data_IF_883484511769
#
_entry.id   IF_883484511769
#
_cell.length_a   1.000
_cell.length_b   1.000
_cell.length_c   1.000
_cell.angle_alpha   90.00
_cell.angle_beta   90.00
_cell.angle_gamma   90.00
#
_symmetry.space_group_name_H-M   'P 1'
#
loop_
_entity.id
_entity.type
_entity.pdbx_description
1 polymer ?
#
# COMPACT_ATOMS: atom_id res chain seq x y z
N UNK A 1 -26.13 45.15 -19.56
CA UNK A 1 -25.38 44.07 -19.98
C UNK A 1 -24.31 44.06 -18.97
N UNK A 2 -24.07 43.06 -18.16
CA UNK A 2 -22.92 43.19 -17.32
C UNK A 2 -22.29 41.60 -17.53
N UNK A 3 -21.28 41.20 -18.08
CA UNK A 3 -20.70 40.25 -18.52
C UNK A 3 -20.45 39.31 -17.28
N UNK A 4 -20.53 38.31 -17.21
CA UNK A 4 -20.44 37.12 -16.38
C UNK A 4 -18.73 36.52 -16.36
N UNK A 5 -18.08 36.47 -15.54
CA UNK A 5 -16.91 36.94 -15.66
C UNK A 5 -16.30 35.15 -16.21
N UNK A 6 -15.44 35.20 -17.31
CA UNK A 6 -14.99 34.09 -17.55
C UNK A 6 -14.90 32.60 -16.94
N UNK A 7 -15.12 31.52 -17.07
CA UNK A 7 -14.67 30.48 -16.16
C UNK A 7 -13.07 30.53 -16.64
N UNK A 8 -12.19 30.35 -15.98
CA UNK A 8 -11.24 29.87 -15.58
C UNK A 8 -10.87 28.53 -15.83
N UNK A 9 -10.09 28.38 -16.99
CA UNK A 9 -9.98 26.95 -17.22
C UNK A 9 -8.96 26.28 -16.25
N UNK A 10 -9.28 25.40 -15.11
CA UNK A 10 -8.60 25.04 -14.16
C UNK A 10 -7.95 23.72 -14.43
N UNK A 11 -6.68 23.33 -14.66
CA UNK A 11 -6.22 21.97 -15.38
C UNK A 11 -4.78 21.57 -14.79
N UNK A 12 -5.38 20.11 -14.26
CA UNK A 12 -3.99 19.68 -13.69
C UNK A 12 -2.54 19.49 -14.97
N UNK A 13 -1.38 19.95 -14.39
CA UNK A 13 -0.35 19.56 -15.01
C UNK A 13 0.52 18.99 -14.07
N UNK A 14 1.75 18.18 -14.62
CA UNK A 14 2.78 17.73 -14.34
C UNK A 14 4.37 18.57 -13.88
N UNK A 15 3.74 18.79 -12.41
CA UNK A 15 5.15 19.60 -11.84
C UNK A 15 6.42 19.87 -12.46
N UNK A 16 7.36 18.60 -13.15
CA UNK A 16 8.01 18.55 -13.96
C UNK A 16 7.82 19.20 -15.21
N UNK A 17 7.02 19.70 -15.90
CA UNK A 17 6.48 19.96 -16.96
C UNK A 17 6.28 21.82 -16.94
N UNK A 18 6.19 22.51 -15.88
CA UNK A 18 6.07 23.82 -15.38
C UNK A 18 7.21 24.36 -15.94
N UNK A 19 6.43 25.80 -17.02
CA UNK A 19 7.80 26.37 -17.52
C UNK A 19 7.17 28.18 -17.04
N UNK A 20 8.47 28.88 -17.31
CA UNK A 20 8.22 30.49 -17.17
C UNK A 20 6.53 30.63 -17.48
N UNK A 21 6.21 31.92 -17.22
CA UNK A 21 4.94 32.06 -17.68
C UNK A 21 3.31 31.25 -17.50
N UNK A 22 3.81 30.02 -16.72
CA UNK A 22 2.07 29.25 -15.93
C UNK A 22 1.88 30.16 -15.04
N UNK A 23 0.63 30.25 -14.78
CA UNK A 23 -0.11 30.96 -13.64
C UNK A 23 -0.54 29.64 -12.77
N UNK A 24 -0.07 29.42 -11.51
CA UNK A 24 -0.56 28.29 -10.79
C UNK A 24 -1.67 29.02 -9.45
N UNK A 25 -2.15 27.85 -9.40
CA UNK A 25 -3.18 28.18 -8.22
C UNK A 25 -1.99 27.80 -6.60
N UNK A 26 -2.23 28.94 -5.86
CA UNK A 26 -1.15 28.52 -4.41
C UNK A 26 -1.94 27.52 -3.82
N UNK A 27 -0.63 27.06 -2.26
CA UNK A 27 -1.72 25.85 -1.63
C UNK A 27 -2.81 26.34 -0.69
N UNK A 28 -2.89 27.88 -0.74
CA UNK A 28 -4.10 28.01 -0.11
C UNK A 28 -5.97 27.78 -1.16
N UNK A 29 -5.59 27.63 -2.11
CA UNK A 29 -6.53 27.15 -2.79
C UNK A 29 -7.30 28.61 -3.13
N UNK A 30 -7.27 29.49 -2.92
CA UNK A 30 -7.68 31.05 -3.35
C UNK A 30 -7.00 32.21 -4.11
N UNK A 31 -5.67 32.04 -3.84
CA UNK A 31 -4.69 32.57 -5.14
C UNK A 31 -4.39 32.35 -5.95
N UNK A 32 -3.81 32.98 -7.06
CA UNK A 32 -3.17 32.34 -8.13
C UNK A 32 -1.76 33.70 -8.36
N UNK A 33 -0.52 33.01 -8.60
CA UNK A 33 0.36 33.36 -9.02
C UNK A 33 1.27 33.03 -10.05
N UNK A 34 1.96 33.80 -10.61
CA UNK A 34 2.71 33.40 -12.31
C UNK A 34 4.38 33.42 -11.92
N UNK A 35 4.34 32.08 -12.49
CA UNK A 35 5.67 31.49 -12.59
C UNK A 35 6.79 32.66 -13.36
N UNK A 36 7.64 32.96 -12.85
CA UNK A 36 9.02 33.94 -13.31
C UNK A 36 10.36 33.07 -13.84
N UNK A 37 10.40 32.20 -12.58
CA UNK A 37 11.68 31.06 -13.02
C UNK A 37 11.20 29.86 -12.58
N UNK A 38 11.90 28.76 -13.27
CA UNK A 38 11.71 27.55 -12.62
C UNK A 38 13.13 26.66 -12.81
N UNK A 39 13.60 26.18 -11.85
CA UNK A 39 14.72 25.56 -11.39
C UNK A 39 14.71 24.00 -11.21
N UNK A 40 15.36 22.51 -11.13
CA UNK A 40 15.33 21.28 -11.06
C UNK A 40 16.39 20.90 -10.36
N UNK A 41 16.08 20.50 -8.80
CA UNK A 41 17.04 20.14 -7.62
C UNK A 41 17.03 18.66 -7.76
N UNK A 42 17.47 17.65 -8.14
CA UNK A 42 18.16 16.27 -8.44
C UNK A 42 18.54 15.82 -6.71
N UNK A 43 18.11 15.05 -7.17
CA UNK A 43 18.42 13.73 -5.52
C UNK A 43 20.21 13.17 -5.64
N UNK A 44 20.40 13.16 -4.40
CA UNK A 44 21.77 12.52 -4.60
C UNK A 44 22.83 11.11 -5.62
N UNK A 45 20.93 10.76 -6.15
CA UNK A 45 21.29 9.65 -6.85
C UNK A 45 21.27 10.50 -8.71
N UNK A 46 21.03 11.86 -8.81
CA UNK A 46 20.97 12.63 -9.33
C UNK A 46 19.67 12.57 -10.48
N UNK A 47 18.83 12.06 -9.92
CA UNK A 47 17.41 12.09 -10.64
C UNK A 47 16.48 13.16 -10.26
N UNK A 48 15.81 14.29 -10.87
CA UNK A 48 14.78 14.81 -10.68
C UNK A 48 14.05 14.85 -9.76
N UNK A 49 13.98 15.82 -8.55
CA UNK A 49 13.31 15.61 -7.20
C UNK A 49 12.38 16.61 -6.73
N UNK A 50 13.05 17.97 -7.00
CA UNK A 50 12.15 19.09 -6.75
C UNK A 50 12.06 20.00 -7.77
N UNK A 51 10.78 20.43 -8.10
CA UNK A 51 11.23 21.59 -9.05
C UNK A 51 10.64 22.77 -7.63
N UNK A 52 11.57 24.22 -8.04
CA UNK A 52 11.90 25.10 -7.63
C UNK A 52 11.53 26.29 -8.54
N UNK A 53 9.81 26.24 -8.39
CA UNK A 53 9.21 27.60 -9.10
C UNK A 53 9.25 29.12 -7.90
N UNK A 54 10.17 29.91 -8.79
CA UNK A 54 10.20 31.61 -8.38
C UNK A 54 8.92 32.51 -9.10
N UNK A 55 8.22 33.12 -8.47
CA UNK A 55 6.70 33.76 -8.57
C UNK A 55 7.02 35.61 -8.72
N UNK A 56 6.11 35.67 -9.58
CA UNK A 56 6.26 37.27 -9.54
C UNK A 56 5.66 38.19 -8.94
N UNK A 57 5.15 37.84 -7.92
CA UNK A 57 4.75 38.08 -6.30
C UNK A 57 5.89 38.09 -4.96
N UNK A 58 7.16 37.08 -5.62
CA UNK A 58 7.89 37.34 -4.56
C UNK A 58 7.45 35.41 -4.15
N UNK A 59 8.74 34.88 -3.58
CA UNK A 59 8.78 33.77 -3.10
C UNK A 59 8.48 32.76 -4.46
N UNK A 60 9.27 31.37 -3.19
CA UNK A 60 9.92 30.16 -4.39
C UNK A 60 8.94 29.17 -3.61
N UNK A 61 7.94 28.24 -4.58
CA UNK A 61 7.44 27.31 -4.28
C UNK A 61 8.46 25.71 -4.04
N UNK A 62 8.43 24.71 -3.62
CA UNK A 62 9.00 23.68 -3.57
C UNK A 62 8.34 22.59 -3.98
N UNK A 63 8.56 21.55 -5.16
CA UNK A 63 7.42 20.84 -5.59
C UNK A 63 8.00 19.71 -5.82
N UNK A 64 7.45 18.54 -5.34
CA UNK A 64 7.98 17.37 -6.05
C UNK A 64 7.96 17.00 -7.26
N UNK A 65 8.63 16.55 -8.42
CA UNK A 65 8.78 16.19 -10.02
C UNK A 65 7.53 15.46 -10.35
N UNK A 66 7.41 14.54 -9.66
CA UNK A 66 6.10 13.92 -9.81
C UNK A 66 4.78 14.02 -9.27
N UNK A 67 4.79 15.09 -8.69
CA UNK A 67 3.17 15.70 -8.07
C UNK A 67 2.04 16.77 -9.42
N UNK A 68 1.21 16.69 -9.32
CA UNK A 68 0.74 17.83 -10.40
C UNK A 68 -0.09 18.98 -9.42
N UNK A 69 -0.10 20.04 -10.10
CA UNK A 69 -0.34 21.89 -9.99
C UNK A 69 -1.42 21.63 -10.98
N UNK A 70 -2.45 22.53 -10.14
CA UNK A 70 -3.36 23.32 -10.95
C UNK A 70 -2.96 24.58 -11.37
N UNK A 71 -3.00 24.83 -12.52
CA UNK A 71 -2.64 25.67 -13.83
C UNK A 71 -3.79 26.12 -13.97
N UNK A 72 -4.02 27.61 -14.54
CA UNK A 72 -5.33 28.53 -15.46
C UNK A 72 -4.62 28.53 -16.51
N UNK A 73 -5.63 27.90 -17.39
CA UNK A 73 -5.29 28.23 -18.77
C UNK A 73 -6.26 30.09 -19.20
N UNK A 74 -5.88 30.72 -19.45
CA UNK A 74 -6.24 31.59 -20.08
C UNK A 74 -6.72 31.68 -21.74
N UNK A 75 -7.75 31.71 -21.57
CA UNK A 75 -8.36 31.02 -23.34
C UNK A 75 -7.36 32.55 -24.21
N UNK A 76 -6.16 32.58 -25.06
CA UNK A 76 -6.41 33.14 -26.16
C UNK A 76 -6.98 33.02 -27.25
N UNK A 77 -8.09 34.01 -27.08
CA UNK A 77 -9.00 34.37 -28.60
C UNK A 77 -7.80 34.73 -29.85
N UNK A 78 -8.72 34.24 -31.37
CA UNK A 78 -6.92 33.62 -32.28
C UNK A 78 -6.79 34.71 -32.99
N UNK A 79 -6.06 34.98 -34.16
CA UNK A 79 -6.45 35.02 -35.63
C UNK A 79 -5.09 35.91 -35.58
N UNK A 80 -4.34 35.31 -37.09
CA UNK A 80 -3.81 36.05 -38.10
C UNK A 80 -2.31 36.61 -37.50
N UNK A 81 -0.81 36.19 -38.16
CA UNK A 81 -0.09 36.53 -38.90
C UNK A 81 0.31 35.55 -40.46
N UNK A 82 0.31 35.59 -41.50
CA UNK A 82 0.68 34.85 -42.65
C UNK A 82 2.17 35.00 -43.24
N UNK A 83 3.33 34.32 -42.86
CA UNK A 83 4.45 34.27 -43.83
C UNK A 83 5.25 35.02 -44.04
N UNK A 84 6.61 35.27 -43.57
CA UNK A 84 7.74 35.56 -44.47
C UNK A 84 8.96 34.58 -44.40
N UNK A 85 9.86 34.17 -45.28
CA UNK A 85 10.97 32.76 -45.54
C UNK A 85 12.07 33.41 -45.41
N UNK A 86 13.64 32.98 -45.15
CA UNK A 86 14.69 33.02 -45.28
C UNK A 86 15.06 31.53 -44.97
N UNK A 87 15.48 30.53 -45.87
CA UNK A 87 16.57 29.71 -45.90
C UNK A 87 17.67 30.02 -46.15
N UNK A 88 19.12 29.52 -46.60
CA UNK A 88 19.43 28.01 -46.58
C UNK A 88 21.04 27.94 -45.58
N UNK A 89 21.66 26.89 -45.18
CA UNK A 89 21.66 25.58 -45.80
C UNK A 89 22.69 24.43 -45.01
N UNK A 90 22.66 23.48 -44.97
CA UNK A 90 22.46 22.22 -45.71
C UNK A 90 21.60 21.00 -44.96
N UNK A 91 21.04 20.05 -45.43
CA UNK A 91 21.96 18.94 -46.52
C UNK A 91 22.86 18.14 -46.04
N UNK A 92 22.69 16.63 -46.57
CA UNK A 92 21.73 15.47 -46.24
C UNK A 92 21.93 14.64 -45.64
N UNK A 93 20.71 13.83 -45.15
CA UNK A 93 20.33 12.71 -45.46
C UNK A 93 21.16 11.40 -44.15
N UNK A 94 20.67 10.46 -43.80
CA UNK A 94 19.26 9.33 -44.11
C UNK A 94 20.24 8.14 -44.87
N UNK A 95 19.76 7.07 -44.33
CA UNK A 95 19.27 6.26 -43.84
C UNK A 95 18.88 4.57 -43.14
N UNK A 96 18.93 3.93 -42.90
CA UNK A 96 18.59 2.75 -42.86
C UNK A 96 19.34 1.41 -42.84
N UNK A 97 19.01 0.35 -42.39
CA UNK A 97 19.90 -1.05 -42.25
C UNK A 97 19.36 -1.64 -43.53
N UNK A 98 19.81 -3.05 -43.56
CA UNK A 98 20.66 -3.83 -43.01
C UNK A 98 21.27 -5.24 -44.48
N UNK A 99 21.94 -6.11 -43.35
CA UNK A 99 22.69 -7.13 -44.53
C UNK A 99 23.94 -7.82 -43.50
N UNK A 100 23.76 -9.38 -43.75
CA UNK A 100 24.95 -10.38 -43.76
C UNK A 100 24.99 -10.48 -45.50
N UNK A 101 26.21 -11.23 -46.36
CA UNK A 101 27.15 -12.12 -45.43
C UNK A 101 28.44 -12.26 -45.98
N UNK A 102 29.06 -13.58 -45.47
CA UNK A 102 30.13 -14.05 -45.87
C UNK A 102 31.44 -15.14 -45.42
N UNK A 103 31.66 -15.92 -45.58
CA UNK A 103 33.07 -16.90 -45.26
C UNK A 103 33.95 -16.38 -46.33
N UNK A 104 35.24 -16.92 -46.23
CA UNK A 104 35.66 -18.22 -46.65
C UNK A 104 36.61 -19.16 -45.62
N UNK A 105 36.35 -20.75 -46.05
CA UNK A 105 37.64 -21.27 -45.77
C UNK A 105 38.57 -21.12 -46.18
N UNK A 106 40.14 -21.81 -45.59
CA UNK A 106 40.58 -23.43 -45.38
C UNK A 106 41.89 -23.17 -44.82
N UNK A 107 42.37 -24.89 -44.79
CA UNK A 107 42.00 -25.70 -44.50
C UNK A 107 43.29 -26.58 -43.27
N UNK A 108 43.45 -27.79 -43.30
CA UNK A 108 44.80 -28.40 -43.16
C UNK A 108 44.74 -29.99 -41.95
N UNK A 109 44.32 -30.60 -42.81
CA UNK A 109 44.80 -32.25 -42.33
C UNK A 109 45.89 -32.90 -43.59
N UNK A 110 46.61 -33.82 -43.19
CA UNK A 110 46.17 -35.12 -42.41
C UNK A 110 47.26 -35.49 -41.78
N UNK A 111 46.95 -36.94 -41.10
CA UNK A 111 47.83 -38.44 -41.28
C UNK A 111 46.93 -39.30 -40.63
N UNK A 112 47.04 -40.94 -41.36
CA UNK A 112 46.31 -41.64 -40.44
C UNK A 112 47.66 -42.51 -40.06
N UNK A 113 47.56 -43.55 -38.94
CA UNK A 113 47.37 -45.30 -39.24
C UNK A 113 47.47 -45.76 -37.91
N UNK A 114 46.39 -46.45 -38.41
CA UNK A 114 46.27 -47.83 -36.78
C UNK A 114 47.23 -49.02 -37.09
N UNK A 115 46.78 -49.44 -35.52
CA UNK A 115 47.68 -51.28 -35.20
C UNK A 115 46.78 -51.87 -34.08
N UNK A 116 46.52 -52.80 -34.23
CA UNK A 116 45.28 -54.05 -33.44
C UNK A 116 46.41 -54.44 -31.96
N UNK A 117 45.69 -54.85 -30.85
CA UNK A 117 45.38 -55.82 -30.45
C UNK A 117 46.37 -56.93 -30.00
N UNK A 118 46.39 -58.00 -28.77
CA UNK A 118 45.55 -57.60 -27.11
C UNK A 118 47.00 -57.83 -26.47
N UNK A 119 46.54 -57.53 -24.89
CA UNK A 119 47.00 -58.04 -23.91
C UNK A 119 46.15 -58.08 -22.36
N UNK A 120 45.88 -59.07 -21.79
CA UNK A 120 45.30 -58.86 -20.13
C UNK A 120 45.62 -58.63 -19.44
N UNK A 121 45.08 -57.70 -18.35
CA UNK A 121 44.87 -58.22 -16.70
C UNK A 121 44.10 -56.78 -16.49
N UNK A 122 43.06 -57.07 -16.00
CA UNK A 122 42.53 -56.34 -14.95
C UNK A 122 42.40 -55.26 -13.75
N UNK A 123 41.65 -54.18 -13.05
CA UNK A 123 41.33 -53.21 -12.43
C UNK A 123 41.92 -51.79 -11.86
N UNK A 124 41.76 -51.08 -11.44
CA UNK A 124 40.49 -50.46 -10.76
C UNK A 124 39.64 -49.79 -11.60
N UNK A 125 38.30 -49.49 -11.09
CA UNK A 125 37.16 -48.75 -12.26
C UNK A 125 37.40 -46.93 -12.18
N UNK A 126 37.62 -46.68 -13.03
CA UNK A 126 37.12 -45.07 -13.09
C UNK A 126 35.95 -45.08 -13.15
N UNK A 127 35.07 -44.16 -12.61
CA UNK A 127 34.08 -44.08 -12.41
C UNK A 127 33.68 -42.63 -13.65
N UNK A 128 32.86 -43.01 -14.81
CA UNK A 128 32.18 -41.93 -15.42
C UNK A 128 31.85 -40.95 -14.37
N UNK A 129 32.01 -39.67 -14.31
CA UNK A 129 31.09 -38.54 -13.72
C UNK A 129 29.75 -38.47 -14.38
N UNK A 130 28.65 -39.59 -13.03
CA UNK A 130 27.39 -38.88 -13.40
C UNK A 130 26.81 -37.97 -13.12
N UNK A 131 26.13 -37.32 -14.35
CA UNK A 131 25.51 -35.95 -13.97
C UNK A 131 24.52 -36.28 -13.21
N UNK A 132 24.36 -35.38 -11.87
CA UNK A 132 23.56 -35.96 -11.11
C UNK A 132 22.82 -34.38 -11.35
N UNK A 133 21.51 -34.68 -12.02
CA UNK A 133 20.53 -33.78 -12.60
C UNK A 133 20.06 -33.34 -10.74
N UNK A 134 19.96 -32.55 -9.99
CA UNK A 134 19.53 -32.07 -8.75
C UNK A 134 17.86 -32.18 -9.02
N UNK A 135 17.36 -33.26 -8.12
CA UNK A 135 16.11 -33.53 -7.93
C UNK A 135 15.19 -31.64 -8.27
N UNK A 136 14.42 -31.74 -8.70
CA UNK A 136 13.38 -30.16 -9.27
C UNK A 136 12.99 -29.78 -7.78
N UNK A 137 13.39 -28.63 -7.84
CA UNK A 137 13.15 -28.33 -6.06
C UNK A 137 11.49 -28.95 -6.14
N UNK A 138 10.75 -29.09 -4.82
CA UNK A 138 9.44 -29.20 -4.14
C UNK A 138 8.47 -27.78 -5.01
N UNK A 139 7.31 -28.44 -5.36
CA UNK A 139 6.54 -27.69 -5.67
C UNK A 139 6.27 -26.29 -5.18
N UNK A 140 6.17 -25.41 -5.46
CA UNK A 140 6.06 -24.17 -4.51
C UNK A 140 5.00 -24.42 -3.56
N UNK A 141 5.64 -24.03 -2.27
CA UNK A 141 4.66 -24.08 -0.82
C UNK A 141 3.57 -23.84 -1.56
N UNK A 142 2.35 -24.53 -0.83
CA UNK A 142 1.20 -24.02 -0.68
C UNK A 142 0.93 -22.74 -0.94
N UNK A 143 -0.63 -22.17 -1.36
CA UNK A 143 -0.77 -21.09 -2.06
C UNK A 143 -0.69 -20.09 -0.17
N UNK A 144 0.09 -18.74 -0.59
CA UNK A 144 0.43 -18.19 0.38
C UNK A 144 -0.39 -17.43 1.47
N UNK A 145 -1.56 -17.89 1.64
CA UNK A 145 -2.70 -17.66 2.70
C UNK A 145 -3.66 -18.41 3.39
N UNK A 146 -4.83 -18.31 3.79
CA UNK A 146 -6.08 -19.54 3.86
C UNK A 146 -6.13 -20.59 2.91
N UNK A 147 -6.62 -21.60 3.14
CA UNK A 147 -6.56 -22.98 2.59
C UNK A 147 -8.67 -22.52 2.95
N UNK A 148 -9.51 -23.66 1.75
CA UNK A 148 -10.79 -23.01 1.66
C UNK A 148 -11.22 -24.05 3.02
N UNK A 149 -11.02 -24.66 3.41
CA UNK A 149 -10.98 -25.52 4.97
C UNK A 149 -10.64 -24.30 5.71
N UNK A 150 -9.74 -23.65 6.14
CA UNK A 150 -9.53 -22.72 6.84
C UNK A 150 -10.60 -20.74 6.38
N UNK A 151 -10.54 -21.03 5.77
CA UNK A 151 -11.65 -20.09 5.49
C UNK A 151 -13.00 -20.42 5.34
N UNK A 152 -13.60 -21.40 5.43
CA UNK A 152 -14.78 -21.72 6.01
C UNK A 152 -14.87 -21.89 7.14
N UNK A 153 -14.35 -21.46 8.38
CA UNK A 153 -14.20 -21.57 9.57
C UNK A 153 -14.90 -19.83 9.68
N UNK A 154 -14.68 -18.93 8.97
CA UNK A 154 -15.21 -17.33 9.14
C UNK A 154 -16.82 -17.77 8.03
N UNK A 155 -17.59 -17.50 9.53
CA UNK A 155 -19.25 -17.56 9.45
C UNK A 155 -19.44 -16.53 7.96
N UNK A 156 -20.38 -17.02 6.76
CA UNK A 156 -21.41 -16.15 5.97
C UNK A 156 -21.44 -14.99 6.90
N UNK A 157 -21.65 -14.07 6.78
CA UNK A 157 -22.49 -12.77 6.69
C UNK A 157 -24.01 -13.29 6.46
N UNK A 158 -25.08 -12.52 7.72
CA UNK A 158 -26.53 -12.98 8.02
C UNK A 158 -27.57 -11.76 6.95
N UNK A 159 -26.97 -12.16 6.21
CA UNK A 159 -27.87 -11.45 4.68
C UNK A 159 -27.31 -10.66 4.21
N UNK A 160 -27.31 -9.50 3.98
CA UNK A 160 -26.71 -8.39 2.77
C UNK A 160 -25.71 -7.78 4.12
N UNK A 161 -24.93 -6.87 3.45
CA UNK A 161 -24.15 -6.04 3.82
C UNK A 161 -24.89 -4.65 4.62
N UNK A 162 -25.63 -4.60 4.03
CA UNK A 162 -26.84 -3.11 4.85
C UNK A 162 -27.62 -3.89 6.02
N UNK A 163 -28.27 -5.18 5.93
CA UNK A 163 -28.98 -5.47 6.75
C UNK A 163 -28.01 -5.89 7.94
N UNK A 164 -26.71 -6.28 7.82
CA UNK A 164 -25.59 -6.11 8.97
C UNK A 164 -25.72 -4.81 9.95
N UNK A 165 -25.13 -4.03 8.66
CA UNK A 165 -25.55 -2.44 9.89
C UNK A 165 -26.34 -2.32 10.18
N UNK A 166 -27.94 -2.29 9.33
CA UNK A 166 -28.98 -2.08 9.69
C UNK A 166 -29.25 -2.75 11.24
N UNK A 167 -28.96 -3.93 11.55
CA UNK A 167 -29.10 -4.80 12.57
C UNK A 167 -28.26 -4.06 13.71
N UNK A 168 -27.01 -3.44 13.63
CA UNK A 168 -26.08 -3.11 14.33
C UNK A 168 -26.62 -1.62 15.03
N UNK A 169 -27.60 -1.21 14.03
CA UNK A 169 -28.17 0.32 14.60
C UNK A 169 -29.80 0.15 15.24
N UNK A 170 -30.47 -1.29 14.62
CA UNK A 170 -31.67 -1.28 15.63
C UNK A 170 -31.32 -2.04 17.30
N UNK A 171 -30.20 -2.33 17.44
CA UNK A 171 -29.22 -3.00 18.70
C UNK A 171 -29.19 -1.92 19.41
N UNK A 172 -28.99 -0.87 18.58
CA UNK A 172 -28.03 0.43 19.96
C UNK A 172 -29.10 1.70 19.00
N UNK A 173 -29.98 1.64 19.45
CA UNK A 173 -31.23 3.13 18.54
C UNK A 173 -30.75 4.31 19.37
N UNK A 174 -30.09 4.48 20.72
CA UNK A 174 -29.40 5.54 21.37
C UNK A 174 -27.97 6.11 21.04
N UNK A 175 -27.42 5.09 20.32
CA UNK A 175 -25.99 5.44 19.79
C UNK A 175 -25.33 6.17 18.96
N UNK A 176 -25.16 7.98 19.25
CA UNK A 176 -25.19 8.49 18.26
C UNK A 176 -23.91 8.68 17.24
N UNK A 177 -23.19 7.49 17.92
CA UNK A 177 -21.95 7.00 16.93
C UNK A 177 -22.07 5.88 15.92
N UNK A 178 -22.55 5.40 16.49
CA UNK A 178 -23.30 4.23 15.66
C UNK A 178 -23.96 4.68 14.01
N UNK A 179 -25.25 5.67 15.20
CA UNK A 179 -26.36 5.66 14.16
C UNK A 179 -25.31 6.95 12.83
N UNK A 180 -24.14 7.59 13.40
CA UNK A 180 -24.24 8.98 12.14
C UNK A 180 -22.45 7.46 11.55
N UNK A 181 -22.30 6.58 11.47
CA UNK A 181 -21.79 5.60 10.93
C UNK A 181 -23.09 5.13 9.44
N UNK A 182 -23.81 4.28 10.72
CA UNK A 182 -25.00 4.04 10.18
C UNK A 182 -25.79 4.38 8.97
N UNK A 183 -25.93 5.70 8.95
CA UNK A 183 -26.54 6.67 7.56
C UNK A 183 -25.79 6.69 6.55
N UNK A 184 -24.40 7.21 6.86
CA UNK A 184 -23.31 6.80 5.74
C UNK A 184 -23.10 5.85 4.76
N UNK A 185 -23.39 4.39 5.78
CA UNK A 185 -23.18 3.04 5.39
C UNK A 185 -24.66 2.70 4.57
N UNK A 186 -25.78 3.11 4.92
CA UNK A 186 -27.34 2.97 4.79
C UNK A 186 -27.37 3.52 2.78
N UNK A 187 -27.05 4.32 1.94
CA UNK A 187 -26.85 4.52 0.85
C UNK A 187 -25.82 3.61 0.15
N UNK A 188 -25.14 2.08 0.75
CA UNK A 188 -25.57 1.34 0.04
C UNK A 188 -23.81 0.81 0.37
N UNK A 189 -22.89 -0.62 0.87
CA UNK A 189 -21.90 -0.78 0.99
C UNK A 189 -21.05 -1.14 -0.69
N UNK A 190 -20.01 -0.27 -0.30
CA UNK A 190 -19.00 -0.36 -1.19
C UNK A 190 -17.46 -0.70 -1.49
N UNK A 191 -17.60 -1.73 -0.79
CA UNK A 191 -16.01 -2.53 -0.90
C UNK A 191 -15.13 -1.70 -1.53
N UNK A 192 -14.96 -1.16 -2.80
CA UNK A 192 -13.88 -0.94 -3.58
C UNK A 192 -13.68 0.63 -3.30
N UNK A 193 -14.74 1.41 -2.09
CA UNK A 193 -14.43 2.93 -1.68
C UNK A 193 -13.42 2.61 -0.48
N UNK A 194 -12.06 3.35 -0.27
CA UNK A 194 -11.81 3.18 0.61
C UNK A 194 -12.11 4.25 2.30
N UNK A 195 -13.17 4.49 2.00
CA UNK A 195 -14.05 5.70 2.73
C UNK A 195 -15.29 4.59 3.34
N UNK A 196 -15.63 3.90 2.77
CA UNK A 196 -16.87 3.02 3.43
C UNK A 196 -16.21 1.75 3.96
N UNK A 197 -14.93 1.10 3.14
CA UNK A 197 -13.82 0.32 4.30
C UNK A 197 -13.75 0.72 5.66
N UNK A 198 -13.79 2.36 5.86
CA UNK A 198 -13.06 2.86 6.73
C UNK A 198 -14.20 2.64 7.77
N UNK A 199 -15.40 3.21 7.12
CA UNK A 199 -16.69 3.43 7.80
C UNK A 199 -17.15 2.19 8.21
N UNK A 200 -17.00 1.26 8.02
CA UNK A 200 -16.96 -0.30 8.70
C UNK A 200 -16.13 -0.75 9.51
N UNK A 201 -15.18 -0.35 8.85
CA UNK A 201 -13.79 -0.54 10.31
C UNK A 201 -14.38 0.16 11.62
N UNK A 202 -14.67 1.65 11.45
CA UNK A 202 -14.99 2.49 13.01
C UNK A 202 -16.06 2.13 13.41
N UNK A 203 -16.95 1.77 13.27
CA UNK A 203 -18.45 1.01 13.25
C UNK A 203 -18.22 -0.77 13.90
N UNK A 204 -17.20 -1.12 13.74
CA UNK A 204 -16.87 -2.19 13.94
C UNK A 204 -16.02 -1.49 15.60
N UNK A 205 -15.34 -1.00 15.34
CA UNK A 205 -14.14 -0.03 16.74
C UNK A 205 -15.50 0.10 17.55
N UNK A 206 -16.44 1.53 17.18
CA UNK A 206 -17.53 1.59 17.95
C UNK A 206 -18.13 0.92 19.10
N UNK A 207 -19.07 0.07 18.21
CA UNK A 207 -19.83 -1.59 18.55
C UNK A 207 -18.82 -1.99 19.66
N UNK A 208 -17.29 -2.68 19.70
CA UNK A 208 -16.63 -3.44 20.40
C UNK A 208 -16.18 -2.61 21.63
N UNK A 209 -15.85 -1.27 21.03
CA UNK A 209 -15.18 -0.12 22.47
C UNK A 209 -16.12 0.38 23.31
N UNK A 210 -16.70 1.12 22.61
CA UNK A 210 -17.57 2.04 23.44
C UNK A 210 -19.01 1.14 23.87
N UNK A 211 -18.76 0.64 23.07
CA UNK A 211 -20.71 -0.38 23.52
C UNK A 211 -20.50 -1.41 24.18
N UNK A 212 -19.78 -2.11 24.03
CA UNK A 212 -18.65 -3.65 24.60
C UNK A 212 -19.90 -4.92 24.24
N UNK A 213 -20.39 -4.09 22.75
CA UNK A 213 -20.82 -5.21 21.65
C UNK A 213 -19.97 -5.88 20.95
N UNK A 214 -19.43 -7.52 21.87
CA UNK A 214 -18.52 -8.01 20.73
C UNK A 214 -19.40 -8.41 19.60
N UNK A 215 -20.47 -8.81 19.48
CA UNK A 215 -21.13 -9.92 18.81
C UNK A 215 -21.65 -8.71 17.28
N UNK A 216 -21.90 -7.51 17.49
CA UNK A 216 -22.57 -7.10 15.94
C UNK A 216 -21.10 -6.18 16.25
N UNK A 217 -19.72 -5.97 17.02
CA UNK A 217 -18.83 -5.75 16.30
C UNK A 217 -17.91 -6.68 15.12
N UNK A 218 -18.15 -7.92 15.58
CA UNK A 218 -17.79 -9.54 14.76
C UNK A 218 -18.37 -9.29 13.47
N UNK A 219 -19.67 -9.66 13.61
CA UNK A 219 -20.46 -9.19 12.22
C UNK A 219 -20.45 -8.23 11.18
N UNK A 220 -19.84 -6.97 11.70
CA UNK A 220 -19.61 -5.70 11.27
C UNK A 220 -18.22 -5.96 10.51
N UNK A 221 -17.38 -6.30 11.38
CA UNK A 221 -15.62 -6.67 11.19
C UNK A 221 -15.63 -7.35 9.97
N UNK A 222 -16.35 -9.25 9.92
CA UNK A 222 -16.50 -10.00 9.14
C UNK A 222 -16.67 -9.50 7.58
N UNK A 223 -17.69 -8.44 7.44
CA UNK A 223 -18.08 -8.25 5.97
C UNK A 223 -16.38 -7.83 5.13
N UNK A 224 -14.99 -7.48 6.39
CA UNK A 224 -14.21 -6.74 5.63
C UNK A 224 -13.07 -8.00 5.53
N UNK A 225 -13.38 -8.68 6.68
CA UNK A 225 -12.29 -9.90 6.53
C UNK A 225 -12.68 -10.64 5.50
N UNK A 226 -13.29 -10.84 4.73
CA UNK A 226 -13.15 -11.37 3.41
C UNK A 226 -13.04 -11.10 2.30
N UNK A 227 -12.34 -9.57 2.26
CA UNK A 227 -11.67 -8.98 1.28
C UNK A 227 -10.28 -9.31 0.93
N UNK A 228 -9.93 -10.10 -0.33
CA UNK A 228 -8.36 -9.63 -0.70
C UNK A 228 -7.64 -8.61 -0.64
N UNK A 229 -6.44 -8.88 -0.30
CA UNK A 229 -5.30 -7.71 -0.44
C UNK A 229 -5.25 -7.52 -1.82
N UNK A 230 -5.49 -6.22 -2.21
CA UNK A 230 -5.71 -5.57 -3.75
C UNK A 230 -4.01 -4.82 -4.64
N UNK A 231 -3.83 -4.56 -3.59
CA UNK A 231 -2.34 -4.18 -3.47
C UNK A 231 -2.33 -2.35 -3.33
N UNK A 232 -3.58 -1.90 -2.37
CA UNK A 232 -3.85 -0.70 -2.06
C UNK A 232 -3.63 -0.26 -0.23
N UNK A 233 -2.07 -0.14 0.12
CA UNK A 233 -1.97 -0.15 1.57
C UNK A 233 -3.13 0.65 1.96
N UNK A 234 -3.59 2.26 1.61
CA UNK A 234 -4.82 3.01 1.93
C UNK A 234 -6.16 2.18 2.48
N UNK A 235 -6.36 1.36 1.15
CA UNK A 235 -7.66 0.45 1.60
C UNK A 235 -7.33 -0.88 2.39
N UNK A 236 -6.12 -1.40 2.62
CA UNK A 236 -6.33 -2.34 2.91
C UNK A 236 -5.73 -2.40 4.80
N UNK A 237 -5.50 -1.08 5.29
CA UNK A 237 -5.47 -0.72 6.84
C UNK A 237 -6.50 -0.99 7.28
N UNK A 238 -7.88 -0.41 6.61
CA UNK A 238 -9.36 -0.91 7.33
C UNK A 238 -9.80 -2.31 7.22
N UNK A 239 -9.44 -2.98 6.38
CA UNK A 239 -9.23 -4.62 6.41
C UNK A 239 -8.00 -5.17 7.38
N UNK A 240 -7.36 -4.51 7.69
CA UNK A 240 -6.22 -4.95 8.00
C UNK A 240 -6.69 -4.79 10.37
N UNK A 241 -7.27 -3.52 10.25
CA UNK A 241 -8.13 -3.65 11.74
C UNK A 241 -8.95 -4.21 11.98
N UNK A 242 -9.73 -4.61 10.95
CA UNK A 242 -10.61 -4.95 11.10
C UNK A 242 -10.60 -6.23 11.56
N UNK A 243 -9.41 -7.03 10.81
CA UNK A 243 -8.87 -8.38 10.93
C UNK A 243 -8.31 -8.86 12.58
N UNK A 244 -7.54 -7.40 13.10
CA UNK A 244 -6.69 -7.68 14.05
C UNK A 244 -8.31 -7.58 15.32
N UNK A 245 -9.21 -6.93 14.98
CA UNK A 245 -10.03 -6.80 16.23
C UNK A 245 -11.47 -8.06 15.95
N UNK A 246 -11.23 -8.79 14.74
CA UNK A 246 -11.80 -10.04 14.55
C UNK A 246 -11.26 -10.97 15.05
N UNK A 247 -9.71 -10.64 15.28
CA UNK A 247 -8.88 -12.16 16.04
C UNK A 247 -8.79 -11.57 17.44
N UNK A 248 -9.00 -10.79 17.74
CA UNK A 248 -8.89 -10.22 19.21
C UNK A 248 -10.13 -11.05 20.07
N UNK A 249 -11.54 -10.42 19.10
CA UNK A 249 -12.51 -10.73 19.69
C UNK A 249 -12.86 -12.43 20.12
N UNK A 250 -12.21 -13.02 18.47
CA UNK A 250 -12.59 -14.70 18.70
C UNK A 250 -11.41 -15.27 19.89
N UNK A 251 -10.31 -14.51 19.77
CA UNK A 251 -9.67 -15.22 20.64
C UNK A 251 -9.97 -14.78 22.25
N UNK A 252 -10.84 -14.36 23.11
CA UNK A 252 -11.75 -13.53 23.93
C UNK A 252 -13.00 -15.21 24.25
N UNK A 253 -13.50 -15.41 22.77
CA UNK A 253 -14.70 -15.85 23.21
C UNK A 253 -14.10 -17.57 22.82
N UNK A 254 -12.95 -17.34 22.91
CA UNK A 254 -12.15 -19.24 22.87
C UNK A 254 -12.39 -20.10 21.32
N UNK A 255 -12.76 -18.92 20.03
CA UNK A 255 -12.76 -19.54 19.01
C UNK A 255 -11.53 -19.87 18.50
N UNK A 256 -10.08 -20.14 18.68
CA UNK A 256 -8.89 -19.86 18.46
C UNK A 256 -8.47 -20.58 17.00
N UNK A 257 -9.36 -21.25 16.77
CA UNK A 257 -9.21 -21.78 15.05
C UNK A 257 -9.62 -20.74 13.72
N UNK A 258 -10.58 -20.03 14.30
CA UNK A 258 -11.42 -18.90 13.41
C UNK A 258 -9.86 -17.66 13.78
N UNK A 259 -9.80 -17.53 14.93
CA UNK A 259 -8.97 -16.33 15.34
C UNK A 259 -7.41 -16.49 14.70
N UNK A 260 -7.07 -17.33 14.15
CA UNK A 260 -5.63 -17.95 13.47
C UNK A 260 -5.79 -17.43 12.29
N UNK A 261 -7.25 -17.78 11.76
CA UNK A 261 -7.33 -17.49 9.98
C UNK A 261 -7.30 -16.25 10.03
N UNK A 262 -7.73 -14.81 10.40
CA UNK A 262 -7.83 -13.70 10.64
C UNK A 262 -6.42 -13.53 10.83
N UNK A 263 -5.47 -13.83 11.94
CA UNK A 263 -4.16 -13.85 12.12
C UNK A 263 -3.22 -14.21 10.98
N UNK A 264 -3.78 -15.25 9.94
CA UNK A 264 -2.68 -15.64 8.30
C UNK A 264 -3.47 -14.62 7.27
N UNK A 265 -4.79 -13.93 7.96
CA UNK A 265 -5.34 -13.22 6.41
C UNK A 265 -4.77 -12.02 6.80
N UNK A 266 -4.10 -11.70 7.69
CA UNK A 266 -3.58 -10.40 8.48
C UNK A 266 -2.09 -10.15 7.13
N UNK A 267 -1.08 -11.54 7.38
CA UNK A 267 0.15 -11.39 7.09
C UNK A 267 -0.22 -11.56 5.02
N UNK A 268 -1.71 -11.35 4.37
CA UNK A 268 -1.23 -12.19 2.94
C UNK A 268 -0.72 -10.88 2.44
N UNK A 269 -0.36 -9.63 2.45
CA UNK A 269 0.92 -8.92 2.02
C UNK A 269 1.80 -9.16 2.01
N UNK A 270 2.32 -9.69 2.90
CA UNK A 270 3.65 -10.00 3.42
C UNK A 270 4.24 -11.18 2.84
N UNK A 271 3.25 -12.07 2.46
CA UNK A 271 3.69 -13.91 1.86
C UNK A 271 3.55 -13.20 -0.27
N UNK A 272 3.28 -12.23 -0.17
CA UNK A 272 3.14 -11.72 -1.67
C UNK A 272 4.68 -11.38 -2.44
N UNK A 273 5.82 -11.69 -1.44
CA UNK A 273 6.73 -11.57 -1.74
C UNK A 273 7.34 -13.34 -2.28
N UNK A 274 7.70 -13.83 -3.62
CA UNK A 274 7.85 -14.78 -3.72
C UNK A 274 9.57 -15.57 -3.81
N UNK A 275 10.60 -14.61 -4.08
CA UNK A 275 11.89 -14.71 -3.38
C UNK A 275 12.38 -14.95 -2.29
N UNK A 276 12.99 -16.09 -2.03
CA UNK A 276 12.90 -16.42 -0.32
C UNK A 276 13.98 -15.28 0.08
N UNK A 277 14.84 -14.79 -0.20
CA UNK A 277 15.83 -13.71 0.06
C UNK A 277 15.66 -12.44 0.50
N UNK A 278 14.49 -11.96 -0.48
CA UNK A 278 13.55 -10.67 -0.25
C UNK A 278 12.68 -11.13 0.76
N UNK A 279 11.79 -11.97 0.79
CA UNK A 279 10.77 -12.66 1.89
C UNK A 279 11.23 -12.14 3.22
N UNK A 280 12.75 -12.82 3.34
CA UNK A 280 13.51 -13.08 4.77
C UNK A 280 13.65 -11.55 4.83
N UNK A 281 14.12 -10.59 4.17
CA UNK A 281 15.09 -9.01 4.21
C UNK A 281 13.55 -8.31 4.72
N UNK A 282 12.40 -8.24 3.85
CA UNK A 282 11.16 -7.87 4.19
C UNK A 282 10.59 -8.50 5.58
N UNK A 283 10.65 -9.65 5.75
CA UNK A 283 10.28 -10.10 7.35
C UNK A 283 11.20 -9.48 8.70
N UNK A 284 12.29 -9.60 8.22
CA UNK A 284 13.59 -8.55 9.11
C UNK A 284 13.08 -7.38 8.92
N UNK A 285 12.77 -6.61 8.33
CA UNK A 285 11.91 -5.26 8.03
C UNK A 285 11.31 -5.17 9.33
N UNK A 286 10.30 -5.82 8.96
CA UNK A 286 9.01 -6.12 9.73
C UNK A 286 8.85 -6.09 11.44
N UNK A 287 9.61 -7.58 11.64
CA UNK A 287 10.21 -7.60 12.53
C UNK A 287 10.46 -6.51 13.71
N UNK A 288 11.42 -5.78 13.16
CA UNK A 288 12.02 -3.99 13.44
C UNK A 288 11.19 -3.36 14.16
N UNK A 289 9.73 -3.41 13.43
CA UNK A 289 8.77 -2.23 12.93
C UNK A 289 7.91 -2.61 14.76
N UNK A 290 7.94 -4.04 14.24
CA UNK A 290 7.00 -4.95 15.65
C UNK A 290 7.64 -4.52 16.75
N UNK A 291 9.08 -4.61 16.73
CA UNK A 291 9.48 -4.69 18.21
C UNK A 291 9.71 -3.21 19.14
N UNK A 292 9.90 -2.21 17.96
CA UNK A 292 9.60 -0.74 18.17
C UNK A 292 8.74 0.34 17.62
N UNK A 293 7.39 -0.26 18.37
CA UNK A 293 5.65 -0.11 18.07
C UNK A 293 5.91 1.43 18.21
N UNK A 294 5.19 2.76 17.92
CA UNK A 294 4.53 3.88 18.35
C UNK A 294 3.35 2.96 19.44
N UNK A 295 3.73 3.39 20.65
CA UNK A 295 2.47 3.77 21.59
C UNK A 295 1.75 4.97 22.07
N UNK A 296 2.35 5.82 21.55
CA UNK A 296 1.97 7.31 21.86
C UNK A 296 2.02 7.75 23.30
N UNK A 297 3.11 7.14 23.98
CA UNK A 297 3.21 7.54 25.69
C UNK A 297 3.69 9.15 25.52
N UNK A 298 4.06 9.78 24.92
CA UNK A 298 4.31 11.39 25.21
C UNK A 298 3.17 12.08 25.25
N UNK A 299 2.36 11.42 23.75
CA UNK A 299 0.86 11.65 23.75
C UNK A 299 0.07 12.19 24.36
N UNK A 300 0.10 10.45 25.05
CA UNK A 300 -1.16 10.56 26.28
C UNK A 300 -0.20 11.39 27.71
N UNK A 301 0.59 11.06 27.68
CA UNK A 301 1.33 12.08 29.17
C UNK A 301 1.07 13.41 28.58
N UNK A 302 1.29 14.27 27.95
CA UNK A 302 0.76 15.28 27.33
C UNK A 302 -0.58 15.51 27.30
N UNK A 303 -1.54 15.18 27.38
CA UNK A 303 -3.08 15.18 27.48
C UNK A 303 -3.34 15.37 28.86
N UNK A 304 -3.11 13.94 29.46
CA UNK A 304 -2.92 14.30 30.79
C UNK A 304 -2.74 15.52 31.63
N UNK A 305 -1.20 16.12 31.05
CA UNK A 305 -0.70 17.04 31.99
C UNK A 305 -1.75 18.20 31.82
N UNK A 306 -2.15 18.24 30.61
CA UNK A 306 -3.07 19.67 30.12
C UNK A 306 -4.35 19.07 30.41
N UNK A 307 -4.76 18.10 31.65
CA UNK A 307 -5.74 17.64 31.21
C UNK A 307 -7.32 17.81 30.16
N UNK A 308 -6.63 17.19 29.11
CA UNK A 308 -7.60 16.91 27.63
C UNK A 308 -7.86 15.60 27.57
N UNK A 309 -9.17 15.22 28.20
CA UNK A 309 -9.21 13.77 28.02
C UNK A 309 -9.77 13.06 27.15
N UNK A 310 -10.67 14.41 26.05
CA UNK A 310 -11.24 13.89 24.92
C UNK A 310 -9.48 13.40 24.02
N UNK A 311 -8.57 14.59 23.82
CA UNK A 311 -7.16 13.89 23.51
C UNK A 311 -6.58 12.83 24.09
N UNK A 312 -6.97 12.68 25.33
CA UNK A 312 -6.22 11.60 26.01
C UNK A 312 -6.96 10.09 25.21
N UNK A 313 -8.12 10.48 25.22
CA UNK A 313 -8.74 8.83 24.67
C UNK A 313 -8.37 8.68 23.26
N UNK A 314 -8.47 9.72 22.59
CA UNK A 314 -8.02 9.86 21.03
C UNK A 314 -6.78 9.00 20.82
N UNK A 315 -5.90 9.31 21.63
CA UNK A 315 -4.14 8.65 21.54
C UNK A 315 -4.14 7.13 22.25
N UNK A 316 -5.07 7.03 23.24
CA UNK A 316 -5.41 5.56 24.02
C UNK A 316 -5.84 5.00 22.55
N UNK A 317 -6.92 5.63 21.98
CA UNK A 317 -7.35 4.06 20.73
C UNK A 317 -6.76 4.19 19.68
N UNK A 318 -5.57 4.99 19.11
CA UNK A 318 -4.55 4.99 18.68
C UNK A 318 -3.26 3.74 18.96
N UNK A 319 -3.24 3.84 20.34
CA UNK A 319 -2.58 2.76 21.05
C UNK A 319 -2.86 1.71 21.14
N UNK A 320 -4.09 1.39 21.08
CA UNK A 320 -5.07 0.15 21.59
C UNK A 320 -5.49 -0.51 19.88
N UNK A 321 -5.18 0.40 19.21
CA UNK A 321 -5.04 -0.26 17.41
C UNK A 321 -3.54 -1.02 17.48
N UNK A 322 -2.83 -0.24 17.70
CA UNK A 322 -1.29 -0.54 17.86
C UNK A 322 -0.93 -2.06 18.63
N UNK A 323 -1.88 -1.95 19.32
CA UNK A 323 -0.95 -3.18 20.36
C UNK A 323 -2.25 -3.97 19.94
N UNK A 324 -3.67 -3.97 19.49
CA UNK A 324 -4.12 -5.14 18.88
C UNK A 324 -3.60 -5.47 17.19
N UNK A 325 -3.21 -4.35 16.73
CA UNK A 325 -2.17 -4.91 15.64
C UNK A 325 -0.96 -5.81 15.87
N UNK A 326 -0.23 -5.51 16.81
CA UNK A 326 0.79 -6.26 17.31
C UNK A 326 0.46 -8.09 17.94
N UNK A 327 -0.72 -7.86 18.36
CA UNK A 327 -0.78 -9.72 18.73
C UNK A 327 -1.24 -10.09 17.74
N UNK A 328 -2.21 -9.37 16.17
CA UNK A 328 -2.43 -9.90 15.48
C UNK A 328 -1.46 -10.63 14.73
N UNK A 329 -0.32 -9.75 14.53
CA UNK A 329 0.81 -10.30 13.39
C UNK A 329 1.52 -11.01 13.90
N UNK A 330 1.35 -11.50 15.52
CA UNK A 330 2.39 -13.12 16.11
C UNK A 330 2.88 -12.14 17.23
N UNK A 331 2.82 -11.09 17.46
CA UNK A 331 3.87 -10.31 19.03
C UNK A 331 4.94 -9.55 18.38
N UNK A 332 5.63 -9.26 19.48
CA UNK A 332 7.09 -8.53 19.74
C UNK A 332 7.83 -9.55 20.26
N UNK A 333 9.57 -9.10 19.85
CA UNK A 333 9.84 -9.93 20.63
C UNK A 333 10.64 -9.07 21.86
N UNK A 334 10.47 -8.05 21.63
CA UNK A 334 10.34 -6.89 23.23
C UNK A 334 9.20 -6.78 24.04
N UNK A 335 8.03 -7.43 23.56
CA UNK A 335 6.57 -7.36 24.19
C UNK A 335 6.15 -8.52 24.78
N UNK A 336 6.45 -9.85 25.53
CA UNK A 336 5.88 -11.26 25.43
C UNK A 336 4.18 -10.95 25.36
N UNK A 337 3.70 -12.28 24.54
CA UNK A 337 2.52 -12.17 24.28
C UNK A 337 1.15 -12.12 25.21
N UNK A 338 1.77 -12.85 26.75
CA UNK A 338 1.22 -12.35 28.17
C UNK A 338 1.09 -10.62 28.70
N UNK A 339 2.24 -10.33 28.44
CA UNK A 339 1.65 -8.54 28.67
C UNK A 339 1.42 -7.83 27.76
N UNK A 340 1.42 -7.88 25.97
CA UNK A 340 0.46 -7.31 25.23
C UNK A 340 -0.61 -7.94 25.60
N UNK A 341 -1.44 -9.07 26.02
CA UNK A 341 -2.58 -9.11 26.53
C UNK A 341 -3.27 -8.12 27.48
N UNK A 342 -2.35 -8.12 28.42
CA UNK A 342 -2.49 -7.16 30.17
C UNK A 342 -2.48 -5.85 29.32
N UNK A 343 -1.42 -5.05 28.47
CA UNK A 343 -1.85 -4.07 27.85
C UNK A 343 -3.15 -3.84 27.33
N UNK A 344 -3.37 -5.03 26.45
CA UNK A 344 -5.12 -4.91 25.23
C UNK A 344 -5.78 -4.36 26.24
N UNK A 345 -5.85 -5.23 27.74
CA UNK A 345 -7.50 -5.20 28.75
C UNK A 345 -7.10 -4.07 29.64
N UNK A 346 -5.78 -3.31 29.82
CA UNK A 346 -5.78 -2.16 30.60
C UNK A 346 -5.95 -0.79 29.79
N UNK A 347 -6.04 -0.94 28.57
CA UNK A 347 -6.24 0.29 27.65
C UNK A 347 -7.95 0.19 27.30
N UNK A 348 -8.32 -0.81 26.37
CA UNK A 348 -9.54 -1.05 26.76
C UNK A 348 -10.17 -0.79 27.89
N UNK A 349 -10.23 -0.76 29.21
CA UNK A 349 -10.66 -0.33 30.09
C UNK A 349 -10.55 1.20 30.26
N UNK A 350 -9.37 1.95 30.36
CA UNK A 350 -9.15 2.89 30.15
C UNK A 350 -10.05 4.06 29.62
N UNK A 351 -10.03 3.26 27.76
CA UNK A 351 -11.00 4.49 26.80
C UNK A 351 -12.38 4.01 27.13
N UNK A 352 -13.00 3.69 27.71
CA UNK A 352 -14.43 2.92 28.69
C UNK A 352 -14.49 3.78 29.73
N UNK A 353 -14.02 4.26 30.44
CA UNK A 353 -14.14 4.88 31.83
C UNK A 353 -14.25 6.33 31.53
#
# INVERSE_FOLDING_TARGET
MTETPAARHLREQQAGSLTTGNLILLPDGERTAEIHQVELERDDFGAPALVLASLTGGGTLRIAVGSSVTVVEEQSDDVTHLALATSPSQDVGQSLEPGHPEEPAEAGQPAESPQEQPGEKPAPVASVPAVVVPPLPPVPPAANGPSEEELALIPAPAGTPESVVEAAAEAHPDAMGVLLLTDRLAKGVNFKSGSCLKDLSDLAHELFITLKDAESSLAVADLLTVLPYDGNPGRWASVEASLALASYICRQDGQNERAAVYEKLIRTPENQETDPFKARMAAKVRQRSLNEPNLYDKEIFRSIDNSNHDAEREWRLLRLESLLFLRAHGGSETIGMGELERRISNELEAVRA
#
